data_IF_760759605501
#
_entry.id   IF_760759605501
#
_cell.length_a   1.000
_cell.length_b   1.000
_cell.length_c   1.000
_cell.angle_alpha   90.00
_cell.angle_beta   90.00
_cell.angle_gamma   90.00
#
_symmetry.space_group_name_H-M   'P 1'
#
loop_
_entity.id
_entity.type
_entity.pdbx_description
1 polymer ?
#
# COMPACT_ATOMS: atom_id res chain seq x y z
N UNK A 1 -17.10 9.94 -5.02
CA UNK A 1 -15.92 9.37 -4.83
C UNK A 1 -15.02 10.17 -3.44
N UNK A 2 -14.64 9.26 -2.79
CA UNK A 2 -13.93 9.30 -1.52
C UNK A 2 -12.68 9.87 -1.63
N UNK A 3 -12.27 10.90 -1.67
CA UNK A 3 -11.31 11.36 -1.59
C UNK A 3 -10.29 11.13 -0.40
N UNK A 4 -9.42 10.27 -0.71
CA UNK A 4 -8.25 9.52 0.81
C UNK A 4 -7.34 10.46 0.69
N UNK A 5 -7.41 11.67 0.43
CA UNK A 5 -6.44 12.84 0.00
C UNK A 5 -6.18 13.33 1.74
N UNK A 6 -5.57 13.40 2.52
CA UNK A 6 -5.27 14.08 3.67
C UNK A 6 -4.26 15.01 3.36
N UNK A 7 -3.92 15.92 2.54
CA UNK A 7 -2.93 17.03 2.49
C UNK A 7 -3.50 17.60 2.81
N UNK A 8 -3.16 19.38 4.10
CA UNK A 8 -3.19 20.28 3.73
C UNK A 8 -2.65 21.39 2.93
N UNK A 9 -3.57 22.11 2.56
CA UNK A 9 -3.24 23.00 0.98
C UNK A 9 -1.89 23.72 1.09
N UNK A 10 -1.55 24.35 -0.22
CA UNK A 10 0.18 24.04 -0.45
C UNK A 10 0.71 25.74 0.23
N UNK A 11 1.77 25.32 -0.65
CA UNK A 11 2.75 25.83 -1.11
C UNK A 11 4.28 26.11 -0.24
N UNK A 12 5.48 25.77 -0.93
CA UNK A 12 6.42 26.19 -1.19
C UNK A 12 7.59 25.68 -1.97
N UNK A 13 8.16 25.82 -3.29
CA UNK A 13 9.35 25.45 -3.65
C UNK A 13 10.37 25.28 -2.89
N UNK A 14 10.58 24.18 -3.05
CA UNK A 14 11.09 23.30 -1.69
C UNK A 14 12.90 22.92 -2.33
N UNK A 15 13.56 23.30 -2.10
CA UNK A 15 14.94 23.26 -1.80
C UNK A 15 15.28 21.53 -2.12
N UNK A 16 14.32 21.05 -1.29
CA UNK A 16 14.40 19.24 -1.12
C UNK A 16 13.46 18.38 -2.10
N UNK A 17 14.11 17.23 -2.75
CA UNK A 17 13.13 16.53 -3.42
C UNK A 17 12.00 16.24 -2.56
N UNK A 18 11.05 17.11 -3.76
CA UNK A 18 9.47 16.41 -2.98
C UNK A 18 8.89 14.90 -2.31
N UNK A 19 8.57 15.13 -1.43
CA UNK A 19 8.64 13.51 -1.12
C UNK A 19 6.74 13.63 0.08
N UNK A 20 6.17 12.85 -0.64
CA UNK A 20 4.70 12.02 0.03
C UNK A 20 5.02 10.27 0.64
N UNK A 21 4.54 10.50 1.41
CA UNK A 21 3.52 8.63 1.61
C UNK A 21 2.65 8.45 0.81
N UNK A 22 2.31 7.09 0.89
CA UNK A 22 1.42 6.27 0.15
C UNK A 22 1.33 5.24 0.72
N UNK A 23 -0.13 4.92 1.02
CA UNK A 23 -0.53 3.86 1.28
C UNK A 23 -1.95 2.98 0.61
N UNK A 24 -1.88 2.18 0.22
CA UNK A 24 -2.95 1.58 -0.64
C UNK A 24 -2.58 -0.10 -0.50
N UNK A 25 -3.91 -1.02 -0.72
CA UNK A 25 -3.72 -2.63 -0.82
C UNK A 25 -3.94 -3.01 -2.07
N UNK A 26 -3.98 -3.93 -2.43
CA UNK A 26 -4.18 -4.79 -3.88
C UNK A 26 -4.91 -6.25 -3.42
N UNK A 27 -5.61 -6.74 -4.49
CA UNK A 27 -6.13 -8.16 -4.03
C UNK A 27 -6.57 -8.82 -5.38
N UNK A 28 -6.56 -10.08 -5.74
CA UNK A 28 -7.08 -10.83 -6.65
C UNK A 28 -8.59 -10.30 -7.23
N UNK A 29 -9.37 -9.39 -6.60
CA UNK A 29 -10.24 -8.41 -6.95
C UNK A 29 -10.11 -6.99 -6.93
N UNK A 30 -9.17 -6.56 -7.39
CA UNK A 30 -8.57 -5.26 -7.69
C UNK A 30 -8.05 -4.29 -6.69
N UNK A 31 -8.06 -3.20 -6.59
CA UNK A 31 -7.38 -2.50 -5.78
C UNK A 31 -7.97 -1.46 -4.84
N UNK A 32 -7.47 -1.01 -3.79
CA UNK A 32 -7.71 0.26 -2.96
C UNK A 32 -7.63 1.30 -2.92
N UNK A 33 -9.04 2.39 -2.81
CA UNK A 33 -8.59 3.81 -2.75
C UNK A 33 -6.61 4.02 -2.97
N UNK A 34 -6.53 4.76 -3.58
CA UNK A 34 -4.81 5.26 -2.69
C UNK A 34 -4.66 6.65 -1.56
N UNK A 35 -4.44 6.26 -0.65
CA UNK A 35 -4.46 7.40 0.63
C UNK A 35 -2.66 7.95 0.16
N UNK A 36 -2.85 9.11 -0.27
CA UNK A 36 -1.80 10.23 -0.46
C UNK A 36 -1.47 10.62 1.51
N UNK A 37 -0.50 11.06 1.87
CA UNK A 37 -0.35 12.24 2.85
C UNK A 37 1.13 12.34 2.99
N UNK A 38 1.49 13.40 3.83
CA UNK A 38 2.57 13.92 4.08
C UNK A 38 2.80 13.27 5.86
N UNK A 39 3.90 13.85 6.55
CA UNK A 39 4.80 13.66 7.72
C UNK A 39 4.81 12.20 7.65
N UNK A 40 4.63 11.95 9.21
CA UNK A 40 4.88 10.64 9.46
C UNK A 40 3.85 9.98 10.30
N UNK A 41 3.49 9.14 9.72
CA UNK A 41 2.90 7.92 9.62
C UNK A 41 2.43 6.96 11.10
N UNK A 42 1.89 7.83 12.15
CA UNK A 42 1.84 6.72 13.37
C UNK A 42 0.60 5.87 13.50
N UNK A 43 -0.12 5.49 14.30
CA UNK A 43 -0.54 4.20 14.51
C UNK A 43 -2.38 4.81 14.38
N UNK A 44 -2.68 5.72 14.42
CA UNK A 44 -3.55 6.27 14.66
C UNK A 44 -4.43 7.25 13.49
N UNK A 45 -3.03 7.83 12.44
CA UNK A 45 -3.34 7.74 10.93
C UNK A 45 -3.26 6.57 10.16
N UNK A 46 -2.38 5.77 10.62
CA UNK A 46 -2.19 4.49 9.94
C UNK A 46 -4.19 3.55 10.04
N UNK A 47 -4.74 3.95 11.42
CA UNK A 47 -6.08 3.55 11.94
C UNK A 47 -6.92 4.22 10.68
N UNK A 48 -6.94 5.74 10.24
CA UNK A 48 -7.42 6.23 9.77
C UNK A 48 -7.55 5.81 8.35
N UNK A 49 -6.71 5.61 7.70
CA UNK A 49 -6.18 5.36 6.48
C UNK A 49 -6.91 3.91 6.16
N UNK A 50 -6.98 2.77 7.28
CA UNK A 50 -7.74 1.58 7.20
C UNK A 50 -8.85 1.82 6.75
N UNK A 51 -9.76 2.87 7.88
CA UNK A 51 -11.22 3.05 8.02
C UNK A 51 -11.79 3.84 6.54
N UNK A 52 -11.09 4.65 6.12
CA UNK A 52 -11.22 5.30 5.22
C UNK A 52 -11.28 4.25 3.57
N UNK A 53 -10.10 3.61 3.04
CA UNK A 53 -9.82 3.33 2.06
C UNK A 53 -9.67 1.73 2.31
N UNK A 54 -9.50 1.21 3.32
CA UNK A 54 -9.55 -0.72 3.65
C UNK A 54 -11.17 -1.30 3.80
N UNK A 55 -11.82 -0.77 4.68
CA UNK A 55 -12.99 -1.17 5.48
C UNK A 55 -13.78 -0.77 4.17
N UNK A 56 -14.18 0.37 3.46
CA UNK A 56 -14.90 0.27 1.83
C UNK A 56 -15.03 -1.00 1.29
N UNK A 57 -13.83 -0.97 0.71
CA UNK A 57 -12.68 -2.19 0.06
C UNK A 57 -13.11 -3.26 0.76
N UNK A 58 -13.16 -3.69 1.97
CA UNK A 58 -13.63 -5.16 1.98
C UNK A 58 -15.44 -5.15 2.50
N UNK A 59 -15.77 -4.40 2.79
CA UNK A 59 -17.87 -4.24 2.67
C UNK A 59 -18.00 -4.41 1.10
N UNK A 60 -16.94 -3.52 0.10
CA UNK A 60 -17.82 -3.84 -0.81
C UNK A 60 -17.55 -5.32 -1.71
N UNK A 61 -16.30 -5.38 -1.43
CA UNK A 61 -15.84 -6.70 -2.57
C UNK A 61 -15.81 -8.35 -2.39
N UNK A 62 -15.67 -8.25 -0.27
CA UNK A 62 -15.34 -9.29 0.11
C UNK A 62 -16.29 -9.41 1.06
N UNK A 63 -17.69 -9.42 1.41
CA UNK A 63 -18.61 -9.37 2.23
C UNK A 63 -19.00 -10.17 3.50
N UNK A 64 -18.50 -11.29 2.40
CA UNK A 64 -18.73 -12.82 3.13
C UNK A 64 -17.09 -13.29 4.09
N UNK A 65 -16.06 -12.85 3.38
CA UNK A 65 -14.91 -13.55 4.17
C UNK A 65 -13.75 -12.50 3.30
N UNK A 66 -12.79 -12.25 4.06
CA UNK A 66 -11.32 -11.68 3.71
C UNK A 66 -10.58 -11.68 4.69
N UNK A 67 -9.24 -11.79 4.00
CA UNK A 67 -7.89 -12.09 4.80
C UNK A 67 -6.99 -11.04 4.38
N UNK A 68 -6.63 -9.82 5.50
CA UNK A 68 -5.82 -8.71 5.39
C UNK A 68 -4.44 -8.85 5.73
N UNK A 69 -3.65 -9.07 4.44
CA UNK A 69 -1.84 -8.91 5.09
C UNK A 69 -1.24 -7.76 5.11
N UNK A 70 -0.74 -7.71 6.44
CA UNK A 70 0.39 -6.05 6.45
C UNK A 70 1.28 -6.67 6.91
N UNK A 71 2.82 -5.90 6.40
CA UNK A 71 3.93 -6.15 6.79
C UNK A 71 4.38 -5.87 8.87
N UNK A 72 5.11 -5.97 9.42
CA UNK A 72 5.34 -6.21 10.68
C UNK A 72 5.73 -4.43 11.47
N UNK A 73 5.54 -3.51 10.75
CA UNK A 73 5.93 -2.07 10.58
C UNK A 73 5.38 -2.20 12.17
N UNK A 74 6.20 -1.33 13.36
CA UNK A 74 5.94 -1.16 14.25
C UNK A 74 4.14 -0.40 14.50
N UNK A 75 3.76 0.42 14.07
CA UNK A 75 2.88 1.07 13.65
C UNK A 75 1.75 0.34 13.27
N UNK A 76 1.97 -0.73 12.53
CA UNK A 76 0.65 -1.47 12.11
C UNK A 76 0.62 -2.89 13.17
N UNK A 77 1.80 -2.62 14.15
CA UNK A 77 1.61 -4.06 14.85
C UNK A 77 1.48 -3.33 16.57
N UNK A 78 1.07 -1.97 16.63
CA UNK A 78 0.54 -1.28 18.05
C UNK A 78 -0.51 -1.95 18.37
N UNK A 79 -0.75 -1.83 19.80
CA UNK A 79 -1.89 -1.74 20.65
C UNK A 79 -3.42 -1.24 19.80
N UNK A 80 -2.94 0.09 19.52
CA UNK A 80 -3.99 0.69 18.81
C UNK A 80 -4.56 0.24 17.47
N UNK A 81 -3.46 -0.13 16.39
CA UNK A 81 -3.79 -0.66 15.42
C UNK A 81 -4.58 -2.05 15.51
N UNK A 82 -4.39 -2.71 16.60
CA UNK A 82 -4.91 -4.17 16.52
C UNK A 82 -6.33 -4.55 17.12
N UNK A 83 -6.54 -3.48 18.18
CA UNK A 83 -7.85 -3.25 18.87
C UNK A 83 -8.96 -2.70 17.49
N UNK A 84 -8.35 -1.65 16.80
CA UNK A 84 -9.12 -1.15 15.81
C UNK A 84 -9.40 -2.66 14.40
N UNK A 85 -8.49 -2.98 14.42
CA UNK A 85 -8.68 -4.41 13.31
C UNK A 85 -10.00 -5.39 13.90
N UNK A 86 -9.53 -5.64 14.95
CA UNK A 86 -10.41 -6.67 16.33
C UNK A 86 -11.29 -5.61 16.07
N UNK A 87 -12.02 -4.73 17.27
CA UNK A 87 -13.33 -3.77 16.69
C UNK A 87 -14.32 -3.78 15.63
N UNK A 88 -13.31 -3.92 14.52
CA UNK A 88 -13.91 -3.56 13.12
C UNK A 88 -13.73 -5.00 12.00
N UNK A 89 -13.86 -6.01 12.98
CA UNK A 89 -13.88 -7.52 12.74
C UNK A 89 -13.12 -8.01 11.47
N UNK A 90 -12.13 -7.31 11.12
CA UNK A 90 -10.62 -7.35 10.31
C UNK A 90 -9.66 -8.59 10.68
N UNK A 91 -10.47 -9.68 9.91
CA UNK A 91 -9.28 -10.57 9.73
C UNK A 91 -8.02 -10.43 9.15
N UNK A 92 -6.68 -10.64 9.89
CA UNK A 92 -5.64 -10.07 9.48
C UNK A 92 -4.21 -11.16 9.99
N UNK A 93 -3.69 -10.98 8.92
CA UNK A 93 -2.21 -11.83 8.97
C UNK A 93 -0.66 -11.03 9.08
N UNK A 94 -0.22 -11.22 9.45
CA UNK A 94 1.10 -10.85 10.19
C UNK A 94 2.06 -11.53 9.09
N UNK A 95 2.91 -10.65 8.08
CA UNK A 95 3.85 -11.34 7.39
C UNK A 95 4.83 -11.77 8.28
N UNK A 96 5.69 -12.92 7.65
CA UNK A 96 7.21 -13.43 7.94
C UNK A 96 7.67 -11.90 8.22
N UNK A 97 8.84 -12.24 9.12
CA UNK A 97 9.75 -10.86 9.48
C UNK A 97 10.63 -10.50 8.29
N UNK A 98 10.96 -9.60 7.83
CA UNK A 98 12.08 -8.75 7.10
C UNK A 98 12.06 -9.46 5.74
N UNK A 99 10.36 -10.02 5.39
CA UNK A 99 10.03 -10.81 3.83
C UNK A 99 9.48 -9.90 3.11
N UNK A 100 9.87 -9.06 2.36
CA UNK A 100 9.46 -7.66 1.44
C UNK A 100 8.80 -8.31 0.30
N UNK A 101 9.50 -9.49 0.13
CA UNK A 101 9.12 -10.87 -1.23
C UNK A 101 8.34 -10.94 -1.42
N UNK A 102 7.88 -11.45 -0.26
CA UNK A 102 6.49 -11.99 -0.04
C UNK A 102 4.99 -10.94 0.37
N UNK A 103 5.43 -9.67 0.17
CA UNK A 103 4.51 -8.53 -0.50
C UNK A 103 4.38 -8.47 -1.62
N UNK A 104 3.27 -8.38 -2.65
CA UNK A 104 3.37 -8.33 -4.00
C UNK A 104 3.08 -6.55 -4.23
N UNK A 105 2.83 -5.91 -3.49
CA UNK A 105 2.63 -4.60 -3.71
C UNK A 105 3.64 -3.60 -3.79
N UNK A 106 4.78 -4.41 -3.13
CA UNK A 106 6.13 -4.28 -3.05
C UNK A 106 6.73 -4.16 -4.71
N UNK A 107 6.40 -4.88 -5.73
CA UNK A 107 6.72 -4.58 -6.79
C UNK A 107 5.81 -3.82 -7.50
N UNK A 108 4.50 -3.31 -7.11
CA UNK A 108 3.49 -2.16 -7.42
C UNK A 108 4.52 -0.90 -7.20
N UNK A 109 5.18 -0.51 -6.03
CA UNK A 109 5.36 0.48 -5.42
C UNK A 109 7.25 0.62 -6.42
N UNK A 110 7.19 -0.17 -6.78
CA UNK A 110 8.79 -0.37 -7.55
C UNK A 110 8.19 0.34 -8.83
N UNK A 111 7.20 0.26 -9.98
CA UNK A 111 6.68 0.24 -10.87
C UNK A 111 6.06 1.85 -10.81
N UNK A 112 5.82 1.99 -9.67
CA UNK A 112 5.00 3.30 -9.62
C UNK A 112 6.43 4.31 -9.53
N UNK A 113 7.07 3.99 -8.71
CA UNK A 113 8.72 4.78 -8.78
C UNK A 113 8.85 5.04 -9.87
N UNK A 114 9.51 3.95 -10.86
CA UNK A 114 10.00 4.25 -12.00
C UNK A 114 9.06 4.73 -12.99
N UNK A 115 7.87 5.20 -12.96
CA UNK A 115 6.49 5.47 -13.71
C UNK A 115 6.47 7.26 -13.13
N UNK A 116 6.69 7.65 -11.85
CA UNK A 116 7.00 8.87 -11.40
C UNK A 116 8.40 9.15 -12.09
N UNK A 117 9.82 8.72 -12.00
CA UNK A 117 10.71 8.99 -12.11
C UNK A 117 11.22 9.47 -14.01
N UNK A 118 10.26 8.49 -14.67
CA UNK A 118 10.60 8.43 -16.26
C UNK A 118 9.20 9.33 -16.95
N UNK A 119 8.27 9.39 -16.45
CA UNK A 119 7.07 9.71 -16.85
C UNK A 119 6.81 10.86 -16.72
N UNK A 120 6.91 10.88 -15.49
CA UNK A 120 6.04 12.49 -14.72
C UNK A 120 7.44 13.68 -14.45
N UNK A 121 8.75 12.99 -13.86
CA UNK A 121 9.11 13.56 -13.44
C UNK A 121 9.05 15.24 -12.81
N UNK A 122 8.36 15.35 -11.67
CA UNK A 122 7.85 16.15 -11.07
C UNK A 122 8.22 17.31 -10.30
N UNK A 123 8.48 18.44 -10.65
CA UNK A 123 8.73 19.34 -9.98
C UNK A 123 8.34 20.22 -8.48
N UNK A 124 6.75 19.65 -8.78
CA UNK A 124 6.00 20.37 -7.21
C UNK A 124 5.40 19.11 -6.71
N UNK A 125 5.12 19.18 -5.52
CA UNK A 125 4.30 17.93 -4.97
C UNK A 125 2.90 17.86 -5.62
N UNK A 126 2.40 19.11 -5.98
CA UNK A 126 0.97 18.47 -6.89
C UNK A 126 1.40 17.79 -8.24
N UNK A 127 2.45 18.25 -8.49
CA UNK A 127 2.93 17.29 -10.02
C UNK A 127 3.20 15.85 -9.34
N UNK A 128 3.84 16.01 -8.27
CA UNK A 128 3.99 14.32 -7.77
C UNK A 128 2.48 13.43 -7.39
N UNK A 129 2.08 14.30 -6.85
CA UNK A 129 0.41 13.87 -6.70
C UNK A 129 -0.53 13.28 -7.27
N UNK A 130 -0.40 14.46 -8.63
CA UNK A 130 -1.08 14.00 -9.98
C UNK A 130 -0.64 12.52 -10.28
N UNK A 131 0.69 12.48 -10.27
CA UNK A 131 1.14 11.39 -11.45
C UNK A 131 1.26 9.95 -10.80
N UNK A 132 1.26 10.19 -8.91
CA UNK A 132 0.78 9.30 -8.30
C UNK A 132 -0.89 8.19 -8.50
N UNK A 133 -1.71 9.31 -8.37
CA UNK A 133 -2.77 9.09 -8.89
C UNK A 133 -3.19 8.82 -10.09
N UNK A 134 -2.62 9.54 -11.07
CA UNK A 134 -2.88 8.87 -12.86
C UNK A 134 -2.23 7.49 -12.69
N UNK A 135 -0.77 7.08 -11.98
CA UNK A 135 -0.13 5.65 -12.08
C UNK A 135 -1.52 4.97 -11.61
N UNK A 136 -1.79 5.52 -10.38
CA UNK A 136 -2.89 4.46 -9.53
C UNK A 136 -4.29 4.04 -10.70
N UNK A 137 -4.77 4.87 -11.55
CA UNK A 137 -5.62 4.62 -12.01
C UNK A 137 -5.22 3.12 -13.23
N UNK A 138 -4.29 3.24 -13.38
CA UNK A 138 -3.92 2.38 -14.59
C UNK A 138 -3.87 1.22 -13.57
N UNK A 139 -3.93 0.76 -12.63
CA UNK A 139 -3.74 -0.23 -11.72
C UNK A 139 -4.89 -1.10 -11.72
N UNK A 140 -5.45 -2.21 -12.81
CA UNK A 140 -6.40 -3.14 -12.76
C UNK A 140 -6.46 -4.37 -12.12
N UNK A 141 -7.20 -5.11 -12.39
CA UNK A 141 -7.31 -6.60 -12.02
C UNK A 141 -6.45 -7.39 -11.79
N UNK A 142 -6.65 -7.47 -13.35
CA UNK A 142 -5.36 -7.95 -14.41
C UNK A 142 -3.88 -8.13 -13.26
N UNK A 143 -3.24 -6.59 -13.42
CA UNK A 143 -1.92 -6.00 -13.22
C UNK A 143 -2.07 -6.69 -11.42
N UNK A 144 -3.14 -6.42 -10.50
CA UNK A 144 -2.63 -7.08 -9.53
C UNK A 144 -2.69 -8.50 -9.29
N UNK A 145 -3.57 -9.47 -10.44
CA UNK A 145 -3.21 -10.67 -10.17
C UNK A 145 -1.96 -11.03 -11.08
N UNK A 146 -1.03 -10.02 -11.66
CA UNK A 146 0.24 -10.40 -11.87
C UNK A 146 0.94 -10.59 -10.96
N UNK A 147 1.12 -9.69 -10.09
CA UNK A 147 2.21 -9.40 -8.97
C UNK A 147 1.63 -10.45 -7.53
N UNK A 148 0.21 -10.82 -7.85
CA UNK A 148 0.21 -11.42 -6.69
C UNK A 148 0.67 -13.53 -7.21
N UNK A 149 0.37 -13.74 -8.57
CA UNK A 149 0.78 -14.86 -8.92
C UNK A 149 2.14 -14.86 -8.89
N UNK A 150 2.83 -13.93 -8.85
CA UNK A 150 4.40 -14.12 -8.73
C UNK A 150 4.56 -14.68 -7.51
N UNK A 151 3.58 -14.71 -6.16
CA UNK A 151 4.51 -15.09 -4.87
C UNK A 151 4.01 -16.91 -5.58
N UNK A 152 3.61 -17.31 -6.35
CA UNK A 152 3.76 -18.61 -6.83
C UNK A 152 5.64 -19.23 -7.05
N UNK A 153 6.06 -18.00 -7.63
CA UNK A 153 7.90 -18.38 -7.77
C UNK A 153 8.27 -18.08 -6.68
N UNK A 154 7.91 -17.35 -5.90
CA UNK A 154 8.67 -16.65 -4.79
C UNK A 154 8.42 -17.50 -3.98
N UNK A 155 7.36 -18.30 -3.33
CA UNK A 155 7.10 -18.93 -2.15
C UNK A 155 8.17 -19.86 -2.20
N UNK A 156 8.00 -20.77 -3.06
CA UNK A 156 9.43 -22.12 -3.09
C UNK A 156 10.60 -21.35 -3.21
N UNK A 157 11.01 -20.10 -3.57
CA UNK A 157 12.45 -20.12 -3.29
C UNK A 157 12.63 -19.89 -2.02
N UNK A 158 11.79 -18.98 -1.32
CA UNK A 158 12.22 -18.90 -0.11
C UNK A 158 12.36 -20.07 0.85
N UNK A 159 11.19 -21.06 0.41
CA UNK A 159 11.04 -22.05 1.42
C UNK A 159 13.06 -22.42 1.40
N UNK A 160 13.26 -23.02 -0.15
CA UNK A 160 14.56 -23.34 -0.61
C UNK A 160 15.91 -22.68 -0.20
N UNK A 161 15.70 -21.89 0.64
CA UNK A 161 16.48 -20.59 0.93
C UNK A 161 16.65 -20.71 2.59
N UNK A 162 15.50 -21.35 2.69
CA UNK A 162 15.53 -21.50 4.70
C UNK A 162 15.03 -20.01 4.87
N UNK A 163 14.20 -18.89 4.52
CA UNK A 163 13.84 -17.80 4.64
C UNK A 163 15.55 -16.49 4.43
N UNK A 164 15.97 -17.12 3.60
CA UNK A 164 17.12 -15.79 3.05
C UNK A 164 16.18 -15.41 2.07
N UNK A 165 16.89 -13.97 1.54
CA UNK A 165 16.58 -12.85 0.78
C UNK A 165 16.59 -13.51 -0.98
N UNK A 166 15.27 -13.91 -1.59
CA UNK A 166 15.38 -14.41 -2.87
C UNK A 166 15.84 -13.92 -4.19
N UNK A 167 16.15 -12.52 -3.91
CA UNK A 167 16.90 -11.81 -4.96
C UNK A 167 15.94 -11.31 -6.14
N UNK A 168 14.51 -11.40 -5.97
CA UNK A 168 13.61 -10.74 -6.69
C UNK A 168 12.81 -9.83 -6.44
#
# INVERSE_FOLDING_TARGET
MNDCTLLPHPLHRAKHPVKVHVWAGISRQGRTEICVFDGIMDSILYTDILEKALLPFIRRIFPASHRFMQDNDPKHMSHHAQDFLERKEVRWWKTPAESPDLNPIENLWHELKEFIRREIKPKTKDELVQGILQFWETVTVHKCNKYINHLKKVIPRVIELDGDATGY
#
